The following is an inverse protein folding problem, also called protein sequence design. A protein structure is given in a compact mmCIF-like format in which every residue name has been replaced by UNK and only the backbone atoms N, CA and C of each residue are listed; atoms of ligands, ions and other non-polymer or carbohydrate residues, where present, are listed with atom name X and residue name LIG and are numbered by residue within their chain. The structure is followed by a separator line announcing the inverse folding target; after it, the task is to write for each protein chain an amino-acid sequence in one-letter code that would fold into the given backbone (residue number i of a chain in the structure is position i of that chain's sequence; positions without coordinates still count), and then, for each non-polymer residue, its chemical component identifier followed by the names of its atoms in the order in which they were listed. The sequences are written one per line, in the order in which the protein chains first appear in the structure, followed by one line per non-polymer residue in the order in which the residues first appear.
data_IF_860409627739
#
_entry.id   IF_860409627739
#
_cell.length_a   1.000
_cell.length_b   1.000
_cell.length_c   1.000
_cell.angle_alpha   90.00
_cell.angle_beta   90.00
_cell.angle_gamma   90.00
#
_symmetry.space_group_name_H-M   'P 1'
#
loop_
_entity.id
_entity.type
_entity.pdbx_description
1 polymer ?
#
# COMPACT_ATOMS: atom_id res chain seq x y z
N UNK A 1 -58.83 -7.25 3.06
CA UNK A 1 -58.20 -6.92 4.52
C UNK A 1 -56.86 -7.61 3.66
N UNK A 2 -55.80 -7.07 3.78
CA UNK A 2 -54.12 -8.01 4.15
C UNK A 2 -53.66 -8.23 3.40
N UNK A 3 -52.09 -8.05 2.99
CA UNK A 3 -51.04 -7.82 3.57
C UNK A 3 -50.29 -7.15 2.42
N UNK A 4 -49.52 -5.87 2.80
CA UNK A 4 -48.43 -5.26 1.91
C UNK A 4 -47.26 -6.27 3.13
N UNK A 5 -46.42 -7.35 2.17
CA UNK A 5 -45.52 -7.29 2.83
C UNK A 5 -44.22 -7.02 1.64
N UNK A 6 -43.97 -6.03 1.97
CA UNK A 6 -42.36 -5.30 1.72
C UNK A 6 -41.03 -6.21 1.88
N UNK A 7 -40.42 -7.00 0.95
CA UNK A 7 -39.34 -7.48 1.36
C UNK A 7 -38.38 -6.78 0.33
N UNK A 8 -37.82 -5.35 1.27
CA UNK A 8 -36.55 -4.91 0.61
C UNK A 8 -35.43 -5.38 1.20
N UNK A 9 -34.75 -6.46 0.50
CA UNK A 9 -33.31 -6.85 1.10
C UNK A 9 -32.62 -6.14 0.00
N UNK A 10 -32.18 -4.46 0.49
CA UNK A 10 -31.32 -3.90 0.27
C UNK A 10 -29.93 -4.22 0.59
N UNK A 11 -29.18 -5.43 -0.33
CA UNK A 11 -28.09 -5.94 0.64
C UNK A 11 -27.21 -4.78 -0.18
N UNK A 12 -26.06 -4.21 1.10
CA UNK A 12 -25.50 -3.34 0.56
C UNK A 12 -24.41 -4.43 -0.26
N UNK A 13 -24.28 -4.46 -1.16
CA UNK A 13 -22.95 -4.72 -2.19
C UNK A 13 -21.85 -3.51 -1.94
N UNK A 14 -21.06 -3.81 -1.03
CA UNK A 14 -19.58 -2.92 -1.14
C UNK A 14 -18.94 -3.81 -2.32
N UNK A 15 -18.93 -3.69 -3.26
CA UNK A 15 -18.38 -4.28 -4.15
C UNK A 15 -16.89 -4.59 -3.92
N UNK A 16 -16.43 -5.82 -3.49
CA UNK A 16 -14.98 -6.38 -3.37
C UNK A 16 -13.89 -5.63 -3.79
N UNK A 17 -14.63 -5.01 -5.15
CA UNK A 17 -13.50 -4.36 -6.01
C UNK A 17 -13.19 -3.07 -4.91
N UNK A 18 -13.73 -2.07 -4.44
CA UNK A 18 -13.03 -1.23 -3.14
C UNK A 18 -12.25 -1.94 -2.76
N UNK A 19 -13.03 -2.89 -1.98
CA UNK A 19 -11.76 -3.65 -1.05
C UNK A 19 -10.35 -3.59 -0.83
N UNK A 20 -10.53 -4.41 -2.23
CA UNK A 20 -9.34 -4.67 -3.10
C UNK A 20 -8.60 -3.33 -3.13
N UNK A 21 -8.86 -2.43 -4.02
CA UNK A 21 -8.29 -0.59 -4.21
C UNK A 21 -7.66 -0.62 -3.32
N UNK A 22 -8.68 -0.54 -1.92
CA UNK A 22 -7.60 -0.01 -0.88
C UNK A 22 -6.58 -0.37 -0.45
N UNK A 23 -6.33 -1.66 0.08
CA UNK A 23 -5.15 -2.38 -0.02
C UNK A 23 -3.80 -2.21 -0.97
N UNK A 24 -4.39 -2.34 -2.32
CA UNK A 24 -3.54 -2.24 -3.51
C UNK A 24 -3.23 -0.81 -3.69
N UNK A 25 -3.77 0.45 -3.29
CA UNK A 25 -3.56 1.69 -2.73
C UNK A 25 -2.16 1.56 -1.75
N UNK A 26 -2.48 1.21 -0.55
CA UNK A 26 -1.31 0.77 0.43
C UNK A 26 -0.01 0.65 -0.16
N UNK A 27 -0.20 -0.43 -0.80
CA UNK A 27 0.88 -1.38 -1.61
C UNK A 27 1.79 -0.31 -2.49
N UNK A 28 1.11 0.42 -3.74
CA UNK A 28 1.32 1.00 -4.51
C UNK A 28 1.94 2.40 -3.69
N UNK A 29 1.10 3.06 -2.42
CA UNK A 29 1.52 4.18 -1.71
C UNK A 29 2.95 3.58 -1.02
N UNK A 30 3.43 2.61 -0.30
CA UNK A 30 4.31 1.69 0.27
C UNK A 30 6.02 1.63 -0.90
N UNK A 31 5.27 1.07 -2.28
CA UNK A 31 6.52 1.25 -3.14
C UNK A 31 6.84 2.77 -3.47
N UNK A 32 6.09 3.58 -3.70
CA UNK A 32 6.59 5.23 -3.84
C UNK A 32 6.99 5.38 -2.54
N UNK A 33 7.16 5.20 -1.30
CA UNK A 33 7.35 5.98 -0.51
C UNK A 33 8.90 4.91 -0.29
N UNK A 34 9.00 3.95 -0.60
CA UNK A 34 10.39 3.33 -0.39
C UNK A 34 11.40 3.80 -1.32
N UNK A 35 10.86 4.35 -2.34
CA UNK A 35 11.49 4.77 -4.04
C UNK A 35 11.87 6.28 -3.13
N UNK A 36 11.23 7.13 -2.67
CA UNK A 36 11.59 8.25 -2.04
C UNK A 36 12.41 8.26 -0.94
N UNK A 37 12.18 7.07 -0.24
CA UNK A 37 13.41 7.03 0.84
C UNK A 37 14.77 6.74 0.41
N UNK A 38 14.81 5.76 -0.98
CA UNK A 38 15.91 5.34 -1.52
C UNK A 38 16.79 6.29 -2.70
N UNK A 39 16.16 7.36 -3.11
CA UNK A 39 16.13 8.29 -3.94
C UNK A 39 16.71 9.80 -3.30
N UNK A 40 16.13 9.95 -2.02
CA UNK A 40 16.34 11.33 -1.24
C UNK A 40 15.62 12.10 -2.06
N UNK A 41 16.62 13.55 -1.31
CA UNK A 41 16.11 14.57 -2.61
C UNK A 41 16.14 14.68 -4.30
N UNK A 42 16.48 13.82 -4.61
CA UNK A 42 16.70 14.17 -5.89
C UNK A 42 15.54 14.18 -7.03
N UNK A 43 15.73 14.36 -8.26
CA UNK A 43 14.33 14.56 -8.88
C UNK A 43 13.55 13.38 -8.74
N UNK A 44 13.82 12.06 -8.86
CA UNK A 44 13.61 10.77 -8.73
C UNK A 44 12.70 10.53 -7.52
N UNK A 45 13.69 10.92 -6.30
CA UNK A 45 12.85 10.65 -5.23
C UNK A 45 12.25 11.74 -4.71
N UNK A 46 11.97 12.73 -5.13
CA UNK A 46 11.18 14.36 -5.35
C UNK A 46 9.49 13.92 -6.08
N UNK A 47 9.66 13.36 -6.84
CA UNK A 47 8.67 12.81 -7.84
C UNK A 47 8.35 11.45 -7.32
N UNK A 48 8.79 10.45 -6.56
CA UNK A 48 8.24 9.29 -5.80
C UNK A 48 7.17 9.81 -4.58
N UNK A 49 7.81 10.54 -3.44
CA UNK A 49 7.06 11.59 -2.91
C UNK A 49 5.55 11.89 -2.92
N UNK A 50 5.65 12.93 -3.89
CA UNK A 50 4.44 13.38 -4.91
C UNK A 50 3.41 12.11 -5.73
N UNK A 51 4.16 10.70 -6.10
CA UNK A 51 2.94 9.70 -6.30
C UNK A 51 2.69 8.99 -5.14
N UNK A 52 3.59 9.16 -3.96
CA UNK A 52 3.32 8.74 -2.29
C UNK A 52 1.76 9.39 -1.76
N UNK A 53 2.31 10.79 -2.14
CA UNK A 53 0.97 11.80 -1.41
C UNK A 53 -0.33 10.91 -2.29
N UNK A 54 -0.55 11.35 -3.96
CA UNK A 54 -1.30 10.70 -4.68
C UNK A 54 -1.90 9.79 -4.20
N UNK A 55 -1.58 8.76 -3.64
CA UNK A 55 -2.25 7.20 -3.58
C UNK A 55 -2.46 7.66 -2.00
N UNK A 56 -2.02 8.40 -0.68
CA UNK A 56 -2.38 8.79 0.26
C UNK A 56 -3.82 9.73 0.42
N UNK A 57 -3.79 10.42 -0.47
CA UNK A 57 -5.43 11.27 -0.66
C UNK A 57 -6.10 10.50 -1.49
N UNK A 58 -6.07 9.95 -1.80
CA UNK A 58 -7.16 8.72 -2.83
C UNK A 58 -7.77 7.35 -2.22
N UNK A 59 -6.75 6.90 -1.00
CA UNK A 59 -7.03 5.46 -0.43
C UNK A 59 -7.70 6.18 0.77
N UNK A 60 -8.74 4.99 1.50
CA UNK A 60 -9.75 5.42 2.43
C UNK A 60 -9.10 4.66 3.58
N UNK A 61 -7.70 4.26 3.71
CA UNK A 61 -7.09 3.54 4.88
C UNK A 61 -6.71 4.47 6.00
N UNK A 62 -6.36 4.14 7.13
CA UNK A 62 -6.25 4.91 8.19
C UNK A 62 -4.47 5.76 7.80
N UNK A 63 -4.97 6.78 8.73
CA UNK A 63 -3.37 7.42 9.05
C UNK A 63 -2.14 6.44 9.64
N UNK A 64 -2.75 5.68 10.47
CA UNK A 64 -1.52 4.49 10.82
C UNK A 64 -1.60 3.50 9.94
N UNK A 65 -1.95 3.15 9.37
CA UNK A 65 -1.92 2.07 7.89
C UNK A 65 -0.90 2.57 6.89
N UNK A 66 -0.54 3.76 6.78
CA UNK A 66 -0.19 4.61 5.66
C UNK A 66 1.29 4.50 6.40
N UNK A 67 1.55 5.15 7.35
CA UNK A 67 2.87 4.74 8.60
C UNK A 67 3.24 3.85 8.53
N UNK A 68 2.79 2.32 9.37
CA UNK A 68 3.39 1.35 9.28
C UNK A 68 3.62 0.74 8.17
N UNK A 69 2.72 1.05 6.37
CA UNK A 69 3.73 0.84 5.57
C UNK A 69 5.00 1.13 4.83
N UNK A 70 5.02 2.89 5.31
CA UNK A 70 6.48 3.42 4.86
C UNK A 70 7.21 2.93 6.40
N UNK A 71 7.23 2.98 7.32
CA UNK A 71 8.05 2.22 7.71
C UNK A 71 8.18 0.51 7.59
N UNK A 72 7.44 0.33 7.33
CA UNK A 72 7.97 -1.75 6.75
C UNK A 72 8.67 -1.16 5.78
N UNK A 73 8.51 -0.24 4.52
CA UNK A 73 9.41 0.46 3.82
C UNK A 73 10.76 0.32 3.77
N UNK A 74 10.94 1.35 4.75
CA UNK A 74 12.15 1.96 5.32
C UNK A 74 13.11 0.52 6.11
N UNK A 75 12.58 -0.17 6.14
CA UNK A 75 13.16 -1.28 6.75
C UNK A 75 13.85 -2.29 5.90
N UNK A 76 12.95 -2.91 4.45
CA UNK A 76 13.17 -3.51 3.43
C UNK A 76 14.36 -3.13 2.76
N UNK A 77 14.33 -1.29 2.73
CA UNK A 77 15.36 -0.63 2.15
C UNK A 77 16.61 -1.02 2.77
N UNK A 78 16.77 -0.76 4.08
CA UNK A 78 18.30 -0.74 4.97
C UNK A 78 18.32 -2.21 5.37
N UNK A 79 17.29 -3.27 5.04
CA UNK A 79 17.47 -4.88 4.88
C UNK A 79 18.02 -5.73 3.30
N UNK A 80 18.56 -4.24 2.38
CA UNK A 80 18.18 -5.00 0.75
C UNK A 80 19.61 -5.92 1.09
N UNK A 81 19.05 -7.05 0.22
CA UNK A 81 20.35 -7.83 -0.15
C UNK A 81 21.29 -7.51 -1.52
N UNK A 82 22.45 -7.82 -1.25
CA UNK A 82 23.49 -7.67 -2.35
C UNK A 82 22.97 -8.11 -3.41
N UNK A 83 23.40 -7.84 -4.50
CA UNK A 83 22.79 -8.14 -5.71
C UNK A 83 23.86 -8.86 -6.56
N UNK A 84 23.56 -9.58 -7.38
CA UNK A 84 24.57 -10.06 -8.42
C UNK A 84 26.05 -9.57 -8.60
N UNK A 85 26.08 -8.12 -8.22
CA UNK A 85 27.52 -7.91 -8.57
C UNK A 85 28.07 -6.74 -7.12
N UNK A 86 27.47 -6.94 -6.35
CA UNK A 86 27.83 -6.58 -5.08
C UNK A 86 26.41 -5.36 -4.30
N UNK A 87 26.85 -4.50 -4.35
CA UNK A 87 25.82 -3.79 -3.84
C UNK A 87 24.50 -4.04 -4.06
N UNK A 88 23.89 -3.48 -3.08
CA UNK A 88 21.86 -3.62 -3.11
C UNK A 88 21.77 -2.84 -4.27
N UNK A 89 20.56 -3.02 -4.84
CA UNK A 89 20.04 -1.95 -6.25
C UNK A 89 19.02 -1.37 -5.33
N UNK A 90 18.59 -0.49 -5.33
CA UNK A 90 17.63 0.26 -4.08
C UNK A 90 16.32 0.33 -5.00
N UNK A 91 16.18 0.64 -6.22
CA UNK A 91 14.97 0.05 -7.06
C UNK A 91 14.34 -1.75 -6.58
N UNK A 92 15.42 -2.57 -6.63
CA UNK A 92 15.23 -4.13 -6.35
C UNK A 92 14.63 -4.24 -4.78
N UNK A 93 15.43 -3.82 -4.05
CA UNK A 93 14.88 -4.04 -2.94
C UNK A 93 12.90 -3.33 -2.51
N UNK A 94 13.07 -1.99 -3.11
CA UNK A 94 11.62 -1.36 -3.42
C UNK A 94 10.45 -2.19 -4.30
N UNK A 95 11.22 -3.05 -4.89
CA UNK A 95 10.54 -4.09 -6.22
C UNK A 95 10.01 -5.52 -5.35
N UNK A 96 11.06 -5.75 -4.44
CA UNK A 96 10.86 -7.08 -3.76
C UNK A 96 10.05 -6.86 -2.56
N UNK A 97 10.03 -5.66 -1.62
CA UNK A 97 9.19 -4.82 -0.94
C UNK A 97 7.99 -5.02 -1.13
N UNK A 98 7.59 -4.43 -2.44
CA UNK A 98 5.83 -4.52 -3.39
C UNK A 98 5.60 -5.53 -3.17
N UNK A 99 6.23 -7.05 -3.82
CA UNK A 99 5.68 -8.36 -3.99
C UNK A 99 6.49 -9.12 -2.37
N UNK A 100 6.32 -8.18 -1.19
CA UNK A 100 6.74 -9.54 -0.38
C UNK A 100 5.32 -9.74 0.44
N UNK A 101 5.45 -11.15 0.95
CA UNK A 101 4.37 -11.66 1.87
C UNK A 101 4.05 -10.94 2.84
N UNK A 102 5.19 -10.20 3.69
CA UNK A 102 5.25 -9.45 4.78
C UNK A 102 4.40 -7.76 4.43
N UNK A 103 4.10 -7.40 3.58
CA UNK A 103 3.85 -6.43 3.00
C UNK A 103 2.01 -6.81 2.89
N UNK A 104 1.82 -8.30 2.32
CA UNK A 104 0.48 -8.15 2.12
C UNK A 104 -0.22 -8.77 3.40
N UNK A 105 0.82 -9.25 4.29
CA UNK A 105 -0.11 -9.57 5.58
C UNK A 105 -0.38 -8.32 6.37
N UNK A 106 0.99 -7.32 6.27
CA UNK A 106 0.67 -6.18 6.73
C UNK A 106 -0.82 -5.75 6.19
N UNK A 107 -1.60 -4.99 5.40
CA UNK A 107 -2.20 -5.03 4.65
C UNK A 107 -3.65 -5.74 5.09
N UNK A 108 -3.08 -6.75 5.03
CA UNK A 108 -4.66 -7.63 5.01
C UNK A 108 -4.94 -7.80 6.80
N UNK A 109 -3.96 -7.44 7.74
CA UNK A 109 -4.27 -7.03 9.17
C UNK A 109 -5.16 -6.17 9.36
N UNK A 110 -4.69 -4.84 7.93
CA UNK A 110 -5.19 -3.53 8.56
C UNK A 110 -6.80 -3.93 7.98
N UNK A 111 -7.12 -4.79 7.22
CA UNK A 111 -8.20 -4.42 6.51
C UNK A 111 -9.21 -4.85 7.19
N UNK A 112 -9.22 -6.12 8.17
CA UNK A 112 -9.83 -6.66 9.44
C UNK A 112 -10.51 -6.15 10.17
N UNK A 113 -9.89 -4.46 10.80
CA UNK A 113 -10.34 -4.22 11.89
C UNK A 113 -12.40 -3.17 11.29
#
# INVERSE_FOLDING_TARGET
MASRFLLLLATVLVPVEALAADGEALRRFGLASCLASAFGDSVAGNDARRAAGAYLERGDASFEAYEAVAALADEALAHADPAKHGAPIATLACIDFYESPRLRALIDRRRGG
#
